data_IF_535720758369
#
_entry.id   IF_535720758369
#
_cell.length_a   1.000
_cell.length_b   1.000
_cell.length_c   1.000
_cell.angle_alpha   90.00
_cell.angle_beta   90.00
_cell.angle_gamma   90.00
#
_symmetry.space_group_name_H-M   'P 1'
#
loop_
_entity.id
_entity.type
_entity.pdbx_description
1 polymer ?
#
# COMPACT_ATOMS: atom_id res chain seq x y z
N UNK A 1 58.66 -24.03 2.91
CA UNK A 1 58.68 -24.50 4.22
C UNK A 1 56.98 -23.97 4.44
N UNK A 2 56.15 -24.83 4.47
CA UNK A 2 54.54 -24.30 4.76
C UNK A 2 54.18 -23.48 6.24
N UNK A 3 53.39 -22.33 5.83
CA UNK A 3 52.40 -22.61 7.23
C UNK A 3 51.00 -21.90 6.30
N UNK A 4 50.32 -22.93 6.09
CA UNK A 4 48.68 -22.65 5.87
C UNK A 4 48.05 -22.22 6.62
N UNK A 5 47.78 -20.98 7.01
CA UNK A 5 46.37 -20.36 8.64
C UNK A 5 45.45 -20.50 7.63
N UNK A 6 44.61 -21.84 7.75
CA UNK A 6 43.03 -22.40 7.72
C UNK A 6 42.35 -21.68 9.03
N UNK A 7 41.85 -20.35 8.67
CA UNK A 7 41.28 -20.03 9.70
C UNK A 7 39.42 -20.73 9.19
N UNK A 8 38.96 -21.78 9.37
CA UNK A 8 37.47 -21.79 9.23
C UNK A 8 36.55 -21.12 10.20
N UNK A 9 35.57 -20.53 9.85
CA UNK A 9 34.09 -20.36 10.61
C UNK A 9 33.77 -20.11 9.57
N UNK A 10 32.54 -20.07 9.00
CA UNK A 10 31.14 -20.11 8.26
C UNK A 10 30.76 -18.34 8.32
N UNK A 11 30.72 -17.94 7.51
CA UNK A 11 29.94 -16.36 7.61
C UNK A 11 28.92 -17.26 6.79
N UNK A 12 27.82 -17.81 7.19
CA UNK A 12 26.36 -17.66 6.97
C UNK A 12 26.27 -16.42 6.78
N UNK A 13 26.21 -14.80 5.90
CA UNK A 13 25.51 -14.00 5.78
C UNK A 13 24.08 -14.15 5.73
N UNK A 14 23.50 -14.52 6.50
CA UNK A 14 21.84 -14.12 7.01
C UNK A 14 21.34 -13.27 6.83
N UNK A 15 20.96 -13.12 5.32
CA UNK A 15 20.44 -11.59 4.77
C UNK A 15 19.14 -11.30 5.80
N UNK A 16 19.59 -10.72 6.70
CA UNK A 16 18.53 -9.96 7.21
C UNK A 16 17.64 -9.29 6.82
N UNK A 17 16.17 -9.51 7.09
CA UNK A 17 15.42 -8.64 6.13
C UNK A 17 15.33 -7.26 6.55
N UNK A 18 15.25 -6.68 5.88
CA UNK A 18 14.73 -5.27 6.25
C UNK A 18 12.92 -5.02 5.72
N UNK A 19 11.99 -4.82 6.58
CA UNK A 19 10.49 -4.11 6.58
C UNK A 19 10.52 -3.55 5.07
N UNK A 20 9.84 -3.94 4.48
CA UNK A 20 9.77 -3.27 2.92
C UNK A 20 8.11 -2.93 3.02
N UNK A 21 7.92 -1.45 2.60
CA UNK A 21 6.86 -0.81 1.63
C UNK A 21 6.99 -0.79 0.11
N UNK A 22 6.03 -1.50 -0.57
CA UNK A 22 6.16 -1.68 -1.68
C UNK A 22 5.27 -1.07 -2.45
N UNK A 23 5.39 -0.14 -3.25
CA UNK A 23 4.49 0.66 -4.10
C UNK A 23 4.69 0.56 -5.44
N UNK A 24 3.25 0.59 -5.78
CA UNK A 24 2.73 -0.12 -7.56
C UNK A 24 2.23 0.77 -7.88
N UNK A 25 3.03 1.86 -8.85
CA UNK A 25 2.00 2.82 -9.25
C UNK A 25 1.01 2.23 -10.64
N UNK A 26 -0.15 2.54 -11.03
CA UNK A 26 -1.16 1.88 -11.88
C UNK A 26 -1.89 2.88 -12.72
N UNK A 27 -2.23 2.51 -13.69
CA UNK A 27 -3.18 3.39 -14.49
C UNK A 27 -3.95 1.93 -14.81
N UNK A 28 -5.88 2.32 -14.55
CA UNK A 28 -6.92 1.72 -14.38
C UNK A 28 -7.46 2.00 -15.59
N UNK A 29 -7.01 3.22 -16.57
CA UNK A 29 -7.93 3.82 -17.35
C UNK A 29 -7.69 4.54 -18.26
N UNK A 30 -8.72 5.12 -18.84
CA UNK A 30 -8.08 6.38 -19.90
C UNK A 30 -8.44 7.69 -18.94
N UNK A 31 -9.99 8.18 -18.38
CA UNK A 31 -10.56 8.56 -18.18
C UNK A 31 -11.26 8.72 -16.19
N UNK A 32 -11.97 7.16 -16.20
CA UNK A 32 -12.13 6.59 -15.28
C UNK A 32 -11.76 5.63 -14.82
N UNK A 33 -11.20 4.53 -13.79
CA UNK A 33 -11.06 3.69 -13.39
C UNK A 33 -12.40 2.55 -14.05
N UNK A 34 -11.77 1.67 -15.31
CA UNK A 34 -12.13 0.18 -15.95
C UNK A 34 -13.03 -0.22 -14.45
N UNK A 35 -14.21 -0.93 -14.61
CA UNK A 35 -15.15 -1.54 -13.94
C UNK A 35 -14.35 -3.31 -13.90
N UNK A 36 -14.05 -3.34 -14.93
CA UNK A 36 -13.46 -4.81 -14.65
C UNK A 36 -12.33 -4.51 -13.64
N UNK A 37 -11.49 -3.79 -13.20
CA UNK A 37 -10.75 -3.54 -12.02
C UNK A 37 -11.33 -3.92 -10.45
N UNK A 38 -12.42 -3.32 -10.65
CA UNK A 38 -13.20 -3.81 -9.03
C UNK A 38 -13.19 -4.83 -8.35
N UNK A 39 -13.17 -5.59 -8.86
CA UNK A 39 -13.21 -7.13 -8.19
C UNK A 39 -11.87 -7.42 -7.89
N UNK A 40 -10.66 -6.70 -8.67
CA UNK A 40 -9.51 -6.98 -8.14
C UNK A 40 -8.89 -6.20 -7.00
N UNK A 41 -9.72 -4.84 -7.14
CA UNK A 41 -9.42 -3.86 -6.27
C UNK A 41 -9.33 -4.25 -4.69
N UNK A 42 -10.79 -4.51 -4.65
CA UNK A 42 -11.80 -5.46 -3.66
C UNK A 42 -10.83 -6.53 -3.17
N UNK A 43 -9.85 -7.31 -4.07
CA UNK A 43 -9.23 -8.20 -3.39
C UNK A 43 -8.14 -8.30 -2.68
N UNK A 44 -7.46 -6.91 -3.89
CA UNK A 44 -6.67 -6.27 -2.61
C UNK A 44 -6.45 -6.16 -1.74
N UNK A 45 -7.70 -5.09 -1.61
CA UNK A 45 -8.28 -4.66 0.31
C UNK A 45 -8.37 -6.13 1.18
N UNK A 46 -8.52 -6.63 0.51
CA UNK A 46 -8.48 -7.85 1.90
C UNK A 46 -7.10 -8.46 1.88
N UNK A 47 -6.50 -8.45 1.30
CA UNK A 47 -5.13 -8.85 1.72
C UNK A 47 -4.20 -8.27 2.62
N UNK A 48 -3.44 -9.19 3.52
CA UNK A 48 -3.33 -8.55 5.01
C UNK A 48 -2.11 -7.48 4.95
N UNK A 49 -1.27 -7.86 3.65
CA UNK A 49 -0.03 -6.82 3.39
C UNK A 49 -0.86 -5.35 3.31
N UNK A 50 -1.91 -5.29 2.61
CA UNK A 50 -2.59 -4.15 1.82
C UNK A 50 -2.49 -3.03 2.76
N UNK A 51 -2.08 -1.79 2.48
CA UNK A 51 -1.91 -0.37 3.15
C UNK A 51 -2.55 0.48 2.44
N UNK A 52 -3.61 0.03 1.67
CA UNK A 52 -4.29 0.99 0.92
C UNK A 52 -3.80 1.44 -0.79
N UNK A 53 -4.55 2.30 -1.09
CA UNK A 53 -4.57 2.92 -2.40
C UNK A 53 -4.17 4.56 -2.14
N UNK A 54 -3.36 4.91 -2.66
CA UNK A 54 -3.05 6.20 -3.22
C UNK A 54 -3.38 6.84 -4.38
N UNK A 55 -4.02 7.92 -4.47
CA UNK A 55 -4.33 8.67 -6.16
C UNK A 55 -5.39 10.09 -5.99
N UNK A 56 -5.85 9.69 -7.01
CA UNK A 56 -6.72 10.89 -7.11
C UNK A 56 -6.26 12.15 -8.06
N UNK A 57 -7.15 13.21 -8.30
CA UNK A 57 -6.91 14.24 -9.51
C UNK A 57 -5.74 15.11 -8.87
N UNK A 58 -5.14 15.72 -10.39
CA UNK A 58 -4.55 17.22 -9.58
C UNK A 58 -5.20 18.08 -8.67
N UNK A 59 -4.38 18.27 -7.65
CA UNK A 59 -5.01 18.71 -6.42
C UNK A 59 -6.26 18.36 -5.73
N UNK A 60 -6.35 17.00 -5.87
CA UNK A 60 -7.28 16.26 -5.41
C UNK A 60 -7.01 14.77 -4.97
N UNK A 61 -5.95 14.81 -4.12
CA UNK A 61 -5.58 13.52 -3.95
C UNK A 61 -5.80 12.99 -2.61
N UNK A 62 -6.32 11.34 -2.43
CA UNK A 62 -7.44 10.45 -1.84
C UNK A 62 -6.13 9.73 -1.23
N UNK A 63 -6.54 8.95 -0.13
CA UNK A 63 -6.29 7.81 0.34
C UNK A 63 -6.85 6.88 0.67
N UNK A 64 -7.36 5.69 -0.26
CA UNK A 64 -8.05 4.75 -0.48
C UNK A 64 -8.07 3.91 0.51
N UNK A 65 -8.88 3.75 1.52
CA UNK A 65 -8.83 2.22 2.64
C UNK A 65 -9.87 1.34 2.30
N UNK A 66 -10.54 1.05 1.14
CA UNK A 66 -11.65 0.06 0.97
C UNK A 66 -12.29 0.63 -0.51
N UNK A 67 -13.16 -0.97 -0.69
CA UNK A 67 -14.12 -0.49 -1.30
C UNK A 67 -15.61 -0.91 -0.21
N UNK A 68 -16.82 -0.40 -1.08
CA UNK A 68 -17.94 -1.24 -0.57
C UNK A 68 -18.82 -1.17 -1.66
N UNK A 69 -19.08 -2.15 -2.53
CA UNK A 69 -19.88 -2.19 -3.78
C UNK A 69 -18.92 -1.21 -4.94
N UNK A 70 -19.44 -0.74 -5.59
CA UNK A 70 -18.66 -0.06 -6.64
C UNK A 70 -18.13 1.26 -5.64
N UNK A 71 -18.26 1.70 -4.86
CA UNK A 71 -17.60 2.65 -4.09
C UNK A 71 -16.00 2.35 -3.30
N UNK A 72 -15.79 3.51 -3.67
CA UNK A 72 -14.23 3.52 -2.70
C UNK A 72 -14.24 4.43 -1.62
N UNK A 73 -13.69 4.12 -0.42
CA UNK A 73 -13.77 4.22 0.92
C UNK A 73 -12.52 5.24 1.33
N UNK A 74 -12.43 6.34 1.35
CA UNK A 74 -11.11 6.73 1.76
C UNK A 74 -10.91 8.35 2.54
N UNK A 75 -9.57 8.43 2.78
CA UNK A 75 -9.45 9.55 3.33
C UNK A 75 -9.11 10.81 2.43
N UNK A 76 -9.62 12.05 3.24
CA UNK A 76 -9.66 13.32 2.70
C UNK A 76 -8.98 14.68 3.19
N UNK A 77 -7.46 14.84 2.38
CA UNK A 77 -6.50 15.77 3.22
C UNK A 77 -6.94 17.08 3.10
N UNK A 78 -8.16 17.55 2.26
CA UNK A 78 -8.08 18.93 1.74
C UNK A 78 -8.57 19.88 2.70
N UNK A 79 -9.12 19.32 3.66
CA UNK A 79 -9.68 19.95 5.31
C UNK A 79 -8.20 20.35 5.97
N UNK A 80 -7.72 22.00 5.45
CA UNK A 80 -7.06 22.53 6.14
C UNK A 80 -7.03 22.58 7.56
N UNK A 81 -6.42 22.02 8.35
CA UNK A 81 -6.16 22.04 9.86
C UNK A 81 -5.41 22.93 10.44
N UNK A 82 -6.00 23.82 11.87
CA UNK A 82 -4.67 24.56 12.43
C UNK A 82 -2.93 23.93 13.02
N UNK A 83 -2.25 24.35 13.04
CA UNK A 83 -1.29 23.44 13.24
C UNK A 83 -0.93 23.45 14.58
N UNK A 84 -0.68 22.39 14.42
CA UNK A 84 -0.65 21.86 16.05
C UNK A 84 0.89 21.98 16.36
N UNK A 85 1.32 22.70 17.43
CA UNK A 85 2.37 23.53 18.17
C UNK A 85 2.55 22.51 18.97
N UNK A 86 1.71 21.55 19.67
CA UNK A 86 2.23 20.85 20.97
C UNK A 86 1.75 19.70 20.80
N UNK A 87 2.56 18.21 21.12
CA UNK A 87 3.17 17.26 20.47
C UNK A 87 1.98 16.26 20.96
N UNK A 88 1.22 16.60 21.90
CA UNK A 88 0.24 15.86 22.99
C UNK A 88 -1.35 16.50 22.69
N UNK A 89 -1.54 17.70 21.42
CA UNK A 89 -3.22 17.84 21.55
C UNK A 89 -3.71 16.72 21.24
N UNK A 90 -5.05 16.43 22.43
CA UNK A 90 -5.53 15.28 21.73
C UNK A 90 -6.59 16.06 20.40
N UNK A 91 -6.46 15.74 19.40
CA UNK A 91 -6.98 15.97 18.07
C UNK A 91 -8.05 15.05 17.82
N UNK A 92 -9.23 15.30 17.74
CA UNK A 92 -10.49 14.56 16.91
C UNK A 92 -10.60 14.33 15.82
N UNK A 93 -9.47 13.43 14.88
CA UNK A 93 -9.01 12.96 13.91
C UNK A 93 -10.27 12.79 12.62
N UNK A 94 -11.55 12.62 13.17
CA UNK A 94 -12.39 12.23 11.52
C UNK A 94 -13.33 13.45 11.50
N UNK A 95 -13.39 13.91 10.94
CA UNK A 95 -14.66 14.56 10.18
C UNK A 95 -14.35 14.42 8.55
N UNK A 96 -14.89 12.97 8.06
CA UNK A 96 -14.86 12.41 6.68
C UNK A 96 -16.23 12.44 5.79
N UNK A 97 -16.62 13.23 4.66
CA UNK A 97 -17.63 13.12 3.99
C UNK A 97 -17.42 11.84 3.06
N UNK A 98 -18.68 11.05 2.87
CA UNK A 98 -18.94 10.27 1.89
C UNK A 98 -19.24 11.03 0.57
N UNK A 99 -18.23 11.66 -0.09
CA UNK A 99 -18.60 11.99 -1.48
C UNK A 99 -17.89 10.66 -2.18
N UNK A 100 -19.29 10.84 -3.34
CA UNK A 100 -19.28 10.13 -4.43
C UNK A 100 -18.26 10.65 -5.60
N UNK A 101 -16.88 10.55 -5.78
CA UNK A 101 -16.04 11.05 -6.71
C UNK A 101 -15.40 9.60 -7.75
N UNK A 102 -16.01 10.40 -9.06
CA UNK A 102 -14.95 10.25 -10.30
C UNK A 102 -13.33 9.62 -9.71
N UNK A 103 -13.26 8.68 -9.24
CA UNK A 103 -11.66 8.73 -9.12
C UNK A 103 -10.68 8.66 -10.16
N UNK A 104 -9.91 9.09 -10.47
CA UNK A 104 -8.70 9.30 -12.03
C UNK A 104 -8.19 7.71 -11.46
N UNK A 105 -8.04 7.16 -12.74
CA UNK A 105 -7.43 5.76 -13.13
C UNK A 105 -5.81 5.80 -12.80
N UNK A 106 -5.38 6.64 -12.45
CA UNK A 106 -4.00 7.36 -11.70
C UNK A 106 -3.73 6.58 -10.36
N UNK A 107 -3.59 5.54 -9.87
CA UNK A 107 -3.59 4.80 -9.12
C UNK A 107 -2.31 4.33 -8.28
N UNK A 108 -1.78 3.98 -7.07
CA UNK A 108 -0.74 3.42 -6.31
C UNK A 108 -1.07 2.42 -5.42
N UNK A 109 -0.99 0.91 -5.48
CA UNK A 109 -1.20 0.24 -4.42
C UNK A 109 0.25 0.37 -3.56
N UNK A 110 -0.23 0.30 -2.24
CA UNK A 110 1.02 0.03 -1.27
C UNK A 110 0.66 -1.20 -0.31
N UNK A 111 1.79 -2.03 -0.45
CA UNK A 111 1.94 -3.20 0.42
C UNK A 111 2.92 -3.41 1.66
N UNK A 112 2.99 -3.76 2.75
CA UNK A 112 4.01 -3.62 3.90
C UNK A 112 4.31 -4.96 3.96
N UNK A 113 5.74 -5.58 4.28
CA UNK A 113 5.60 -6.71 4.32
C UNK A 113 7.09 -6.34 5.69
N UNK A 114 6.54 -7.06 6.68
CA UNK A 114 7.45 -6.75 8.13
C UNK A 114 8.46 -7.75 7.74
N UNK A 115 8.32 -8.74 7.11
CA UNK A 115 9.04 -9.87 7.28
C UNK A 115 9.18 -10.89 5.81
N UNK A 116 9.92 -11.66 5.25
CA UNK A 116 10.40 -12.14 4.40
C UNK A 116 9.38 -13.01 3.93
N UNK A 117 8.83 -13.49 5.47
CA UNK A 117 7.31 -14.69 4.75
C UNK A 117 6.56 -14.25 4.53
N UNK A 118 6.05 -12.74 5.26
CA UNK A 118 4.79 -11.80 4.78
C UNK A 118 5.21 -11.47 3.01
N UNK A 119 6.34 -10.92 2.61
CA UNK A 119 6.28 -11.23 1.21
C UNK A 119 6.71 -12.32 0.40
N UNK A 120 6.62 -13.64 0.63
CA UNK A 120 6.23 -14.84 -0.17
C UNK A 120 4.73 -14.97 -0.14
N UNK A 121 4.01 -14.66 1.26
CA UNK A 121 2.52 -15.03 1.20
C UNK A 121 1.72 -13.84 0.71
N UNK A 122 2.51 -12.30 0.28
CA UNK A 122 1.83 -11.80 -0.77
C UNK A 122 2.18 -11.61 -2.36
N UNK A 123 3.01 -12.71 -2.52
CA UNK A 123 3.37 -13.25 -3.79
C UNK A 123 2.76 -14.17 -4.16
N UNK A 124 2.30 -15.27 -3.18
CA UNK A 124 1.42 -16.45 -3.53
C UNK A 124 -0.04 -15.79 -4.00
N UNK A 125 -0.16 -14.96 -2.97
CA UNK A 125 -1.78 -14.47 -3.55
C UNK A 125 -1.74 -13.34 -4.38
N UNK A 126 -0.78 -12.31 -4.75
CA UNK A 126 -0.92 -11.70 -5.46
C UNK A 126 -1.03 -12.98 -6.99
N UNK A 127 -0.68 -13.70 -6.41
CA UNK A 127 -0.95 -14.81 -8.16
C UNK A 127 -1.77 -15.49 -8.04
N UNK A 128 -2.46 -15.75 -7.28
CA UNK A 128 -3.93 -15.80 -7.18
C UNK A 128 -5.30 -14.45 -7.78
N UNK A 129 -4.96 -13.44 -7.12
CA UNK A 129 -5.62 -12.51 -7.82
C UNK A 129 -5.29 -11.82 -9.21
N UNK A 130 -3.95 -11.67 -9.43
CA UNK A 130 -3.76 -11.30 -10.76
C UNK A 130 -3.87 -12.41 -12.13
N UNK A 131 -3.56 -13.82 -11.83
CA UNK A 131 -3.69 -15.16 -12.85
C UNK A 131 -5.53 -15.32 -12.93
N UNK A 132 -6.32 -14.81 -13.07
CA UNK A 132 -7.35 -15.56 -12.71
C UNK A 132 -8.21 -15.05 -13.90
#
# INVERSE_FOLDING_TARGET
MTLVNESTTSEDQKCEWRPLLLLVPLRLGLTSINRCYLPAIENFFKLESCVGIIGGRPNHALYFIGIAGEKLVYLDPHYCRPSIIEKYGHTRWLEEGFESLEVDPSLALAFFCESADSFERLSRDLRKVCLR
#
